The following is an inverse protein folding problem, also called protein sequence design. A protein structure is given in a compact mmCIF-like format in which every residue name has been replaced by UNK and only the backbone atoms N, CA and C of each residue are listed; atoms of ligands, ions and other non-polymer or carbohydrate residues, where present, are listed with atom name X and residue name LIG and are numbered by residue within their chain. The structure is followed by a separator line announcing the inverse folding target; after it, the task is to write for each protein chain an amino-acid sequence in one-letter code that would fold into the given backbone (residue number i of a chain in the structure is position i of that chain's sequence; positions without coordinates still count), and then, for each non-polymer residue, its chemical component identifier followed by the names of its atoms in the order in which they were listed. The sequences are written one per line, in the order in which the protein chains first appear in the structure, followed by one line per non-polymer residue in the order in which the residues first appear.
data_IF_637001247425
#
_entry.id   IF_637001247425
#
_cell.length_a   1.000
_cell.length_b   1.000
_cell.length_c   1.000
_cell.angle_alpha   90.00
_cell.angle_beta   90.00
_cell.angle_gamma   90.00
#
_symmetry.space_group_name_H-M   'P 1'
#
loop_
_entity.id
_entity.type
_entity.pdbx_description
1 polymer ?
#
# COMPACT_ATOMS: atom_id res chain seq x y z
N UNK A 1 -33.44 7.83 16.59
CA UNK A 1 -33.06 6.22 16.32
C UNK A 1 -31.42 6.28 15.85
N UNK A 2 -30.62 7.57 15.51
CA UNK A 2 -29.14 7.63 14.96
C UNK A 2 -28.63 7.68 16.61
N UNK A 3 -28.95 7.64 18.36
CA UNK A 3 -28.71 7.74 19.07
C UNK A 3 -28.40 6.49 19.24
N UNK A 4 -29.38 5.39 18.99
CA UNK A 4 -29.43 4.25 19.79
C UNK A 4 -28.45 3.08 18.52
N UNK A 5 -28.91 3.27 17.35
CA UNK A 5 -27.33 3.02 16.48
C UNK A 5 -25.85 2.93 16.69
N UNK A 6 -25.66 4.12 17.36
CA UNK A 6 -24.59 4.48 17.51
C UNK A 6 -23.12 3.17 18.95
N UNK A 7 -24.80 3.50 20.05
CA UNK A 7 -24.94 2.74 21.13
C UNK A 7 -24.32 0.95 21.04
N UNK A 8 -25.58 0.62 19.48
CA UNK A 8 -25.22 -0.71 19.62
C UNK A 8 -23.78 -0.92 19.18
N UNK A 9 -23.45 0.07 18.13
CA UNK A 9 -22.46 -0.31 17.19
C UNK A 9 -21.32 -0.08 18.11
N UNK A 10 -21.07 1.23 19.50
CA UNK A 10 -19.77 0.52 20.19
C UNK A 10 -20.17 -0.84 20.83
N UNK A 11 -21.27 -1.62 21.88
CA UNK A 11 -21.33 -2.86 22.56
C UNK A 11 -20.81 -3.74 21.59
N UNK A 12 -20.87 -3.68 20.48
CA UNK A 12 -20.25 -4.70 19.52
C UNK A 12 -18.97 -4.58 19.05
N UNK A 13 -18.32 -3.40 19.28
CA UNK A 13 -17.00 -3.35 19.25
C UNK A 13 -16.19 -3.87 20.68
N UNK A 14 -16.88 -3.07 21.62
CA UNK A 14 -16.76 -3.88 23.13
C UNK A 14 -16.61 -5.37 23.02
N UNK A 15 -17.68 -5.94 22.55
CA UNK A 15 -17.66 -7.54 22.55
C UNK A 15 -16.69 -8.23 22.07
N UNK A 16 -16.51 -7.56 20.46
CA UNK A 16 -15.09 -8.14 20.25
C UNK A 16 -13.67 -8.30 20.92
N UNK A 17 -13.19 -7.34 21.84
CA UNK A 17 -11.98 -6.26 22.34
C UNK A 17 -12.21 -7.05 23.58
N UNK A 18 -13.02 -7.32 24.41
CA UNK A 18 -13.15 -7.45 25.80
C UNK A 18 -13.49 -6.11 26.22
N UNK A 19 -13.95 -6.26 27.43
CA UNK A 19 -15.27 -5.58 27.74
C UNK A 19 -13.92 -4.52 28.75
N UNK A 20 -13.82 -2.95 28.53
CA UNK A 20 -13.58 -2.13 29.54
C UNK A 20 -14.12 -2.56 30.71
N UNK A 21 -13.08 -2.84 32.73
CA UNK A 21 -13.45 -3.06 33.27
C UNK A 21 -14.42 -1.74 34.46
N UNK A 22 -15.40 -2.08 34.07
CA UNK A 22 -16.49 -1.38 35.08
C UNK A 22 -16.41 -1.57 36.13
N UNK A 23 -15.17 -0.59 37.20
CA UNK A 23 -15.54 -0.41 38.18
C UNK A 23 -16.95 0.07 38.57
N UNK A 24 -17.88 -0.71 38.41
CA UNK A 24 -18.85 -0.10 38.97
C UNK A 24 -18.68 0.24 40.68
N UNK A 25 -18.82 1.41 40.64
CA UNK A 25 -18.14 2.11 41.80
C UNK A 25 -19.33 1.14 43.41
N UNK A 26 -18.70 1.10 43.64
CA UNK A 26 -18.95 -0.10 45.14
C UNK A 26 -19.38 1.24 45.80
N UNK A 27 -20.58 1.71 46.04
CA UNK A 27 -20.93 2.28 47.58
C UNK A 27 -20.81 1.49 48.62
N UNK A 28 -19.51 1.93 49.20
CA UNK A 28 -19.24 1.43 50.59
C UNK A 28 -19.85 2.59 50.84
N UNK A 29 -21.06 2.95 51.60
CA UNK A 29 -21.93 3.48 52.50
C UNK A 29 -21.02 3.63 53.67
N UNK A 30 -19.85 4.46 53.88
CA UNK A 30 -19.75 4.42 55.37
C UNK A 30 -20.70 5.33 56.21
N UNK A 31 -21.02 5.29 57.03
CA UNK A 31 -22.34 5.28 57.73
C UNK A 31 -21.11 6.90 58.54
N UNK A 32 -20.19 7.27 58.64
CA UNK A 32 -20.17 8.72 59.39
C UNK A 32 -19.25 9.82 58.52
N UNK A 33 -19.36 11.35 58.78
CA UNK A 33 -19.44 12.44 58.09
C UNK A 33 -19.41 12.48 56.55
N UNK A 34 -20.38 13.37 56.37
CA UNK A 34 -20.58 13.78 54.96
C UNK A 34 -19.71 14.52 54.88
N UNK A 35 -18.56 14.23 53.74
CA UNK A 35 -17.90 15.46 52.83
C UNK A 35 -17.31 14.53 51.85
N UNK A 36 -18.38 14.60 50.62
CA UNK A 36 -17.73 14.20 49.45
C UNK A 36 -16.46 14.70 48.99
N UNK A 37 -15.35 14.26 49.02
CA UNK A 37 -14.06 14.88 48.40
C UNK A 37 -14.75 13.48 46.91
N UNK A 38 -14.66 14.29 45.82
CA UNK A 38 -14.87 13.50 44.54
C UNK A 38 -13.75 14.22 43.96
N UNK A 39 -12.46 13.13 44.58
CA UNK A 39 -11.42 13.38 43.54
C UNK A 39 -11.96 13.20 42.20
N UNK A 40 -12.39 14.31 41.14
CA UNK A 40 -11.67 14.02 39.52
C UNK A 40 -10.88 13.63 39.82
N UNK A 41 -10.03 12.54 39.66
CA UNK A 41 -8.91 11.67 38.58
C UNK A 41 -9.61 11.87 37.31
N UNK A 42 -8.59 13.03 36.55
CA UNK A 42 -8.87 12.57 34.99
C UNK A 42 -9.06 11.32 34.04
N UNK A 43 -10.58 11.30 33.77
CA UNK A 43 -10.43 9.84 33.30
C UNK A 43 -9.59 10.04 31.81
N UNK A 44 -8.56 9.03 31.84
CA UNK A 44 -7.95 8.41 30.62
C UNK A 44 -8.49 8.50 29.58
N UNK A 45 -9.49 7.32 29.64
CA UNK A 45 -10.81 7.27 28.40
C UNK A 45 -11.92 8.55 27.99
N UNK A 46 -11.79 9.35 28.92
CA UNK A 46 -12.33 10.90 28.36
C UNK A 46 -11.99 11.29 27.21
N UNK A 47 -11.65 10.65 26.25
CA UNK A 47 -10.92 10.95 25.00
C UNK A 47 -10.89 9.68 23.73
N UNK A 48 -11.26 8.69 24.36
CA UNK A 48 -11.71 7.54 23.04
C UNK A 48 -12.51 7.74 22.23
N UNK A 49 -12.46 7.85 21.48
CA UNK A 49 -13.24 8.41 20.16
C UNK A 49 -13.35 6.91 19.43
N UNK A 50 -14.32 5.84 19.35
CA UNK A 50 -14.25 4.86 18.94
C UNK A 50 -14.43 5.10 17.45
N UNK A 51 -14.92 6.14 17.00
CA UNK A 51 -15.12 6.13 15.26
C UNK A 51 -13.61 6.94 15.10
N UNK A 52 -12.85 7.54 15.88
CA UNK A 52 -11.63 8.09 15.49
C UNK A 52 -10.51 7.20 15.02
N UNK A 53 -10.74 5.95 16.15
CA UNK A 53 -9.68 4.64 16.02
C UNK A 53 -10.08 3.89 14.95
N UNK A 54 -11.41 3.51 14.29
CA UNK A 54 -12.18 2.39 13.50
C UNK A 54 -11.50 2.75 12.29
N UNK A 55 -11.10 4.34 12.11
CA UNK A 55 -10.62 5.08 11.29
C UNK A 55 -8.77 5.10 10.70
N UNK A 56 -8.10 5.33 12.09
CA UNK A 56 -7.28 4.51 12.24
C UNK A 56 -6.58 3.64 11.84
N UNK A 57 -7.56 2.39 12.59
CA UNK A 57 -7.34 0.90 11.69
C UNK A 57 -7.14 0.90 10.32
N UNK A 58 -8.46 1.30 9.92
CA UNK A 58 -8.54 1.27 8.33
C UNK A 58 -7.65 1.96 7.52
N UNK A 59 -7.25 3.05 8.27
CA UNK A 59 -5.61 3.62 7.49
C UNK A 59 -4.59 2.74 7.51
N UNK A 60 -4.05 2.22 8.93
CA UNK A 60 -2.97 1.29 9.19
C UNK A 60 -3.19 -0.21 8.30
N UNK A 61 -4.55 -0.50 8.12
CA UNK A 61 -4.64 -1.42 7.03
C UNK A 61 -4.20 -1.36 5.63
N UNK A 62 -4.91 0.19 5.06
CA UNK A 62 -4.53 0.28 4.11
C UNK A 62 -3.23 0.55 3.48
N UNK A 63 -2.33 1.17 4.26
CA UNK A 63 -0.70 1.55 4.54
C UNK A 63 -0.26 0.14 4.06
N UNK A 64 -0.59 -0.76 5.53
CA UNK A 64 0.07 -2.13 4.60
C UNK A 64 0.12 -2.76 4.19
N UNK A 65 -0.70 -2.67 3.23
CA UNK A 65 -1.43 -3.60 2.22
C UNK A 65 -0.82 -2.72 1.13
N UNK A 66 -1.01 -1.24 1.32
CA UNK A 66 -0.50 -0.40 -0.07
C UNK A 66 1.49 -1.23 -0.31
N UNK A 67 2.43 -1.30 1.00
CA UNK A 67 3.44 -1.62 1.30
C UNK A 67 3.59 -3.28 0.32
N UNK A 68 3.30 -4.15 1.07
CA UNK A 68 2.35 -5.17 0.76
C UNK A 68 2.15 -5.63 -1.08
N UNK A 69 1.03 -4.49 -0.86
CA UNK A 69 0.76 -5.17 -2.19
C UNK A 69 2.06 -4.49 -3.61
N UNK A 70 2.64 -3.60 -3.14
CA UNK A 70 3.88 -2.79 -3.87
C UNK A 70 4.85 -3.95 -4.39
N UNK A 71 5.48 -4.50 -3.09
CA UNK A 71 6.64 -5.52 -3.27
C UNK A 71 6.42 -6.56 -3.78
N UNK A 72 4.91 -7.30 -3.99
CA UNK A 72 4.28 -8.44 -4.57
C UNK A 72 3.88 -8.18 -6.03
N UNK A 73 3.35 -6.59 -6.09
CA UNK A 73 3.65 -6.09 -7.79
C UNK A 73 4.92 -6.25 -8.39
N UNK A 74 6.31 -5.31 -7.51
CA UNK A 74 7.61 -5.84 -8.46
C UNK A 74 7.84 -6.91 -8.55
N UNK A 75 7.67 -7.99 -7.60
CA UNK A 75 7.90 -9.02 -7.78
C UNK A 75 6.74 -10.11 -8.87
N UNK A 76 5.95 -9.43 -9.15
CA UNK A 76 5.14 -10.24 -10.42
C UNK A 76 5.80 -9.89 -11.21
N UNK A 77 5.61 -8.45 -11.39
CA UNK A 77 6.56 -7.88 -12.80
C UNK A 77 7.23 -7.79 -13.59
N UNK A 78 8.16 -8.03 -12.76
CA UNK A 78 9.98 -8.84 -13.03
C UNK A 78 9.74 -10.62 -13.25
N UNK A 79 9.06 -10.99 -12.67
CA UNK A 79 8.83 -12.65 -13.22
C UNK A 79 8.00 -12.52 -14.35
N UNK A 80 6.85 -11.99 -14.90
CA UNK A 80 6.48 -11.78 -15.86
C UNK A 80 7.51 -11.60 -17.05
N UNK A 81 8.00 -10.56 -16.79
CA UNK A 81 8.66 -10.09 -17.81
C UNK A 81 9.72 -10.67 -18.52
N UNK A 82 10.58 -11.48 -17.14
CA UNK A 82 11.57 -12.74 -17.29
C UNK A 82 10.88 -13.71 -18.10
N UNK A 83 9.58 -13.60 -18.11
CA UNK A 83 8.99 -14.78 -18.79
C UNK A 83 8.60 -14.88 -20.19
N UNK A 84 8.27 -13.60 -20.74
CA UNK A 84 8.42 -12.40 -21.57
C UNK A 84 9.44 -13.04 -22.37
N UNK A 85 10.61 -12.16 -21.63
CA UNK A 85 11.81 -12.59 -21.92
C UNK A 85 12.27 -13.83 -22.88
N UNK A 86 12.03 -14.97 -21.92
CA UNK A 86 12.18 -16.55 -22.06
C UNK A 86 11.48 -16.95 -23.60
N UNK A 87 10.48 -16.34 -23.61
CA UNK A 87 9.23 -16.65 -24.43
C UNK A 87 9.66 -16.18 -26.02
N UNK A 88 10.61 -15.64 -26.27
CA UNK A 88 10.79 -14.72 -27.28
C UNK A 88 12.31 -15.13 -27.61
N UNK A 89 12.64 -15.64 -29.01
CA UNK A 89 13.32 -16.06 -30.03
C UNK A 89 14.67 -15.18 -29.79
N UNK A 90 14.05 -13.68 -29.84
CA UNK A 90 15.07 -12.42 -30.34
C UNK A 90 15.66 -12.56 -28.94
N UNK A 91 14.75 -12.37 -27.66
CA UNK A 91 15.15 -11.77 -26.18
C UNK A 91 16.01 -12.78 -25.32
N UNK A 92 15.77 -14.24 -25.42
CA UNK A 92 15.99 -15.16 -24.63
C UNK A 92 17.20 -14.86 -23.80
N UNK A 93 18.45 -14.98 -25.00
CA UNK A 93 19.97 -14.34 -24.70
C UNK A 93 19.95 -13.33 -23.38
N UNK A 94 19.15 -12.16 -23.42
CA UNK A 94 19.03 -11.26 -22.35
C UNK A 94 18.31 -11.43 -20.51
N UNK A 95 17.87 -12.47 -20.52
CA UNK A 95 16.94 -13.03 -19.48
C UNK A 95 17.74 -13.11 -17.99
N UNK A 96 19.14 -13.60 -18.04
CA UNK A 96 20.04 -13.21 -17.30
C UNK A 96 20.76 -11.84 -16.97
N UNK A 97 20.53 -11.15 -18.13
CA UNK A 97 20.98 -9.75 -18.03
C UNK A 97 19.82 -8.44 -17.59
N UNK A 98 18.83 -8.93 -17.12
CA UNK A 98 17.31 -8.10 -16.76
C UNK A 98 17.40 -7.34 -15.30
N UNK A 99 17.62 -8.58 -14.35
CA UNK A 99 17.66 -8.00 -12.87
C UNK A 99 19.23 -7.30 -12.86
N UNK A 100 20.04 -7.49 -13.80
CA UNK A 100 21.34 -6.32 -13.29
C UNK A 100 21.12 -5.10 -14.49
N UNK A 101 20.62 -5.78 -15.04
CA UNK A 101 20.02 -4.05 -15.79
C UNK A 101 19.39 -3.49 -15.41
N UNK A 102 18.19 -4.12 -14.97
CA UNK A 102 17.55 -2.90 -13.82
C UNK A 102 18.29 -2.30 -12.39
N UNK A 103 19.33 -2.87 -11.99
CA UNK A 103 19.96 -2.43 -10.77
C UNK A 103 20.82 -1.51 -11.25
N UNK A 104 21.21 -1.56 -12.33
CA UNK A 104 21.98 -0.50 -13.29
C UNK A 104 20.84 0.70 -13.26
N UNK A 105 19.97 0.42 -14.27
CA UNK A 105 19.08 1.68 -14.32
C UNK A 105 18.32 2.45 -13.29
N UNK A 106 17.76 1.49 -12.23
CA UNK A 106 17.17 2.43 -11.20
C UNK A 106 18.30 2.77 -9.93
N UNK A 107 19.18 1.73 -9.64
CA UNK A 107 19.91 1.60 -8.37
C UNK A 107 21.38 2.72 -8.46
N UNK A 108 21.65 2.53 -9.33
CA UNK A 108 22.90 3.24 -9.66
C UNK A 108 22.31 4.77 -11.16
N UNK A 109 21.52 4.74 -11.24
CA UNK A 109 21.38 5.91 -12.42
C UNK A 109 21.66 6.25 -13.56
N UNK A 110 22.10 4.93 -14.35
CA UNK A 110 23.05 4.63 -15.44
C UNK A 110 22.47 4.76 -16.80
N UNK A 111 22.97 5.80 -17.41
CA UNK A 111 21.79 6.24 -18.79
C UNK A 111 21.67 4.53 -19.85
N UNK A 112 20.98 4.35 -20.80
CA UNK A 112 21.10 3.29 -21.29
C UNK A 112 22.12 3.14 -22.56
N UNK A 113 23.04 4.11 -22.40
CA UNK A 113 23.86 3.73 -23.45
C UNK A 113 24.97 3.14 -22.42
N UNK A 114 24.99 3.77 -21.21
CA UNK A 114 26.38 2.38 -19.99
C UNK A 114 25.32 1.32 -20.17
N UNK A 115 24.61 1.07 -19.76
CA UNK A 115 24.07 -0.02 -19.67
C UNK A 115 24.11 -0.80 -20.70
N UNK A 116 24.41 -0.31 -21.90
CA UNK A 116 24.50 -1.42 -22.94
C UNK A 116 25.92 -1.81 -23.08
N UNK A 117 26.97 -1.08 -22.67
CA UNK A 117 28.59 -1.05 -22.42
C UNK A 117 28.38 -2.40 -22.03
N UNK A 118 28.13 -1.91 -20.35
CA UNK A 118 28.09 -2.78 -19.05
C UNK A 118 27.82 -4.07 -18.95
N UNK A 119 26.59 -4.28 -19.61
CA UNK A 119 25.71 -6.18 -20.31
C UNK A 119 26.19 -6.32 -21.93
N UNK A 120 27.06 -5.86 -22.57
CA UNK A 120 26.91 -5.96 -24.05
C UNK A 120 26.29 -6.40 -25.02
N UNK A 121 25.22 -5.34 -24.32
CA UNK A 121 23.79 -5.34 -25.49
C UNK A 121 24.86 -4.23 -26.58
N UNK A 122 23.55 -4.42 -27.84
CA UNK A 122 24.04 -3.73 -28.91
C UNK A 122 24.02 -2.15 -28.87
N UNK A 123 22.97 -1.84 -28.34
CA UNK A 123 22.36 -0.50 -28.88
C UNK A 123 21.61 0.06 -27.55
N UNK A 124 21.70 1.52 -26.68
CA UNK A 124 20.09 1.53 -26.04
C UNK A 124 18.69 1.32 -26.60
N UNK A 125 18.84 1.07 -27.45
CA UNK A 125 17.21 0.43 -28.11
C UNK A 125 16.51 -1.00 -27.78
N UNK A 126 17.63 -2.07 -27.62
CA UNK A 126 17.89 -3.09 -27.08
C UNK A 126 17.88 -3.11 -25.35
N UNK A 127 18.55 -2.00 -24.70
CA UNK A 127 18.61 -1.97 -23.28
C UNK A 127 16.98 -1.51 -23.30
N UNK A 128 16.60 -0.61 -23.71
CA UNK A 128 15.04 -0.18 -23.61
C UNK A 128 13.94 -1.47 -24.05
N UNK A 129 13.87 -1.94 -24.55
CA UNK A 129 13.19 -3.46 -25.41
C UNK A 129 13.48 -3.80 -24.06
N UNK A 130 14.63 -4.35 -23.47
CA UNK A 130 15.15 -5.66 -22.55
C UNK A 130 14.28 -5.37 -21.26
N UNK A 131 14.33 -3.73 -20.77
CA UNK A 131 14.17 -3.83 -19.67
C UNK A 131 12.71 -3.38 -19.21
N UNK A 132 12.77 -2.39 -20.56
CA UNK A 132 11.35 -1.68 -20.89
C UNK A 132 10.41 -1.45 -19.39
N UNK A 133 11.04 -0.24 -19.01
CA UNK A 133 10.64 0.62 -17.66
C UNK A 133 9.44 0.94 -17.61
N UNK A 134 8.57 1.40 -18.50
CA UNK A 134 7.52 2.10 -18.41
C UNK A 134 6.34 0.81 -18.40
N UNK A 135 6.45 -0.40 -19.46
CA UNK A 135 5.41 -1.48 -19.02
C UNK A 135 5.94 -2.00 -17.70
N UNK A 136 7.05 -2.08 -17.43
CA UNK A 136 7.08 -2.58 -15.80
C UNK A 136 6.30 -1.96 -14.61
N UNK A 137 5.98 -0.80 -14.94
CA UNK A 137 5.80 0.54 -13.86
C UNK A 137 4.43 0.34 -14.02
N UNK A 138 3.97 0.47 -15.21
CA UNK A 138 2.29 -0.04 -15.52
C UNK A 138 1.50 -0.99 -15.13
N UNK A 139 2.35 -1.99 -15.30
CA UNK A 139 2.10 -3.36 -14.43
C UNK A 139 2.13 -4.09 -12.81
N UNK A 140 3.03 -2.78 -12.43
CA UNK A 140 2.97 -2.97 -11.02
C UNK A 140 2.38 -2.09 -10.49
N UNK A 141 1.39 -1.24 -10.62
CA UNK A 141 0.46 -0.22 -10.93
C UNK A 141 -1.11 -0.72 -10.69
N UNK A 142 -0.99 -1.32 -12.12
CA UNK A 142 -2.01 -2.09 -12.05
C UNK A 142 -2.33 -3.00 -11.18
N UNK A 143 -1.40 -3.90 -11.16
CA UNK A 143 -1.36 -5.37 -9.78
C UNK A 143 -1.64 -4.59 -8.39
N UNK A 144 -1.05 -3.63 -8.14
CA UNK A 144 -1.51 -2.90 -6.46
C UNK A 144 -2.31 -2.39 -6.93
N UNK A 145 -3.04 -2.07 -7.85
CA UNK A 145 -4.43 -0.87 -7.57
C UNK A 145 -5.59 -1.98 -7.33
N UNK A 146 -5.55 -3.19 -8.17
CA UNK A 146 -6.43 -4.05 -7.99
C UNK A 146 -6.51 -5.42 -6.82
N UNK A 147 -4.98 -5.37 -6.22
CA UNK A 147 -4.98 -6.10 -4.70
C UNK A 147 -5.54 -5.16 -3.68
N UNK A 148 -4.93 -3.99 -3.73
CA UNK A 148 -6.17 -3.19 -2.88
C UNK A 148 -7.17 -3.05 -3.28
N UNK A 149 -7.69 -2.61 -4.06
CA UNK A 149 -9.88 -2.81 -4.31
C UNK A 149 -10.12 -4.02 -3.46
N UNK A 150 -9.84 -5.77 -4.03
CA UNK A 150 -9.79 -6.26 -3.30
C UNK A 150 -9.64 -6.69 -1.63
N UNK A 151 -8.36 -6.08 -1.51
CA UNK A 151 -8.24 -6.81 0.08
C UNK A 151 -9.17 -5.44 0.58
N UNK A 152 -9.71 -4.19 0.24
CA UNK A 152 -10.92 -3.42 0.80
C UNK A 152 -11.93 -3.77 0.95
N UNK A 153 -12.40 -4.11 -0.10
CA UNK A 153 -13.69 -4.84 -0.24
C UNK A 153 -13.90 -6.13 0.47
N UNK A 154 -12.87 -7.13 0.82
CA UNK A 154 -12.80 -8.26 1.86
C UNK A 154 -13.22 -7.21 3.06
N UNK A 155 -12.12 -6.50 3.79
CA UNK A 155 -12.23 -6.06 4.58
C UNK A 155 -13.33 -5.43 5.00
N UNK A 156 -14.15 -4.75 4.32
CA UNK A 156 -15.44 -3.88 4.48
C UNK A 156 -16.79 -4.50 4.12
N UNK A 157 -16.41 -6.39 3.24
CA UNK A 157 -17.21 -7.05 3.78
C UNK A 157 -17.02 -7.69 4.91
N UNK A 158 -16.03 -7.44 5.58
CA UNK A 158 -16.09 -8.26 6.96
C UNK A 158 -16.56 -7.21 7.71
N UNK A 159 -16.59 -6.05 8.09
CA UNK A 159 -16.99 -5.19 9.09
C UNK A 159 -18.69 -5.26 8.18
N UNK A 160 -19.14 -5.14 7.65
CA UNK A 160 -20.47 -5.11 7.05
C UNK A 160 -20.86 -3.58 6.26
N UNK A 161 -19.98 -3.43 5.61
CA UNK A 161 -19.71 -1.90 5.54
C UNK A 161 -20.66 -1.60 3.90
N UNK A 162 -20.45 -2.65 3.26
CA UNK A 162 -20.58 -2.46 2.16
C UNK A 162 -21.71 -3.88 1.56
N UNK A 163 -22.72 -3.90 0.78
CA UNK A 163 -23.70 -4.71 -0.11
C UNK A 163 -22.72 -5.80 -0.87
N UNK A 164 -23.76 -6.79 -0.89
CA UNK A 164 -23.18 -8.00 -1.48
C UNK A 164 -23.71 -8.13 -2.99
N UNK A 165 -23.40 -8.18 -3.94
CA UNK A 165 -22.30 -7.49 -4.60
C UNK A 165 -22.56 -6.00 -4.54
N UNK A 166 -21.50 -5.08 -4.25
CA UNK A 166 -21.07 -3.57 -3.85
C UNK A 166 -22.01 -3.08 -5.39
N UNK A 167 -22.82 -1.70 -5.34
CA UNK A 167 -23.24 -1.16 -6.09
C UNK A 167 -22.00 -0.68 -7.40
N UNK A 168 -22.44 -0.56 -8.89
CA UNK A 168 -21.61 -0.24 -9.87
C UNK A 168 -21.12 0.68 -9.07
N UNK A 169 -21.42 2.13 -9.08
CA UNK A 169 -21.29 3.19 -8.87
C UNK A 169 -20.49 3.44 -7.95
N UNK A 170 -20.21 2.87 -6.70
CA UNK A 170 -19.73 2.34 -5.43
C UNK A 170 -18.09 1.88 -6.17
N UNK A 171 -18.46 0.94 -6.84
CA UNK A 171 -17.31 0.56 -6.89
C UNK A 171 -16.05 1.37 -7.88
N UNK A 172 -17.01 1.66 -9.11
CA UNK A 172 -16.20 2.54 -9.63
C UNK A 172 -15.48 3.59 -9.28
N UNK A 173 -16.38 4.42 -8.00
CA UNK A 173 -15.50 5.54 -7.32
C UNK A 173 -14.66 5.05 -6.52
N UNK A 174 -14.69 3.76 -5.93
CA UNK A 174 -13.64 3.50 -5.07
C UNK A 174 -12.41 2.77 -5.68
N UNK A 175 -12.54 2.39 -7.19
CA UNK A 175 -11.50 2.37 -7.84
C UNK A 175 -10.62 3.54 -8.12
N UNK A 176 -11.47 4.34 -8.67
CA UNK A 176 -10.90 5.27 -9.31
C UNK A 176 -10.19 6.53 -8.15
N UNK A 177 -10.39 6.47 -6.58
CA UNK A 177 -10.23 7.45 -5.41
C UNK A 177 -8.83 6.06 -5.03
N UNK A 178 -8.41 5.33 -4.90
CA UNK A 178 -7.65 3.95 -5.09
C UNK A 178 -6.29 4.83 -6.58
N UNK A 179 -6.70 4.44 -7.51
CA UNK A 179 -5.92 4.77 -8.10
C UNK A 179 -5.09 6.43 -7.76
N UNK A 180 -6.11 7.38 -7.52
CA UNK A 180 -5.39 8.29 -7.53
C UNK A 180 -4.45 8.59 -6.61
N UNK A 181 -4.91 7.92 -4.95
CA UNK A 181 -3.96 7.74 -3.79
C UNK A 181 -2.53 6.87 -4.38
N UNK A 182 -2.83 6.15 -5.15
CA UNK A 182 -1.77 5.10 -5.16
C UNK A 182 -0.91 5.47 -6.22
N UNK A 183 -1.31 6.43 -7.13
CA UNK A 183 -0.76 7.21 -7.97
C UNK A 183 0.32 8.66 -7.42
N UNK A 184 -0.58 9.02 -6.49
CA UNK A 184 -0.15 10.16 -5.28
C UNK A 184 0.86 10.14 -4.43
N UNK A 185 0.48 8.70 -4.02
CA UNK A 185 1.58 7.83 -2.96
C UNK A 185 2.70 7.58 -3.59
N UNK A 186 3.06 6.72 -4.54
CA UNK A 186 3.97 6.22 -5.21
C UNK A 186 4.48 6.25 -6.77
N UNK A 187 3.57 6.65 -7.49
CA UNK A 187 3.97 6.35 -9.00
C UNK A 187 3.96 7.85 -9.87
N UNK A 188 3.46 8.88 -9.47
CA UNK A 188 3.53 10.20 -10.01
C UNK A 188 4.88 10.52 -10.36
N UNK A 189 6.05 10.39 -9.52
CA UNK A 189 7.60 10.76 -9.69
C UNK A 189 7.68 9.98 -10.46
N UNK A 190 7.51 8.65 -10.24
CA UNK A 190 8.43 7.39 -11.18
C UNK A 190 7.94 7.60 -12.77
N UNK A 191 6.64 7.99 -13.06
CA UNK A 191 6.17 8.29 -14.51
C UNK A 191 6.60 9.69 -15.05
N UNK A 192 7.07 10.24 -13.85
CA UNK A 192 7.76 11.94 -13.68
C UNK A 192 9.08 11.58 -14.59
N UNK A 193 9.71 10.73 -13.61
CA UNK A 193 11.17 10.62 -13.96
C UNK A 193 11.49 9.67 -15.32
N UNK A 194 10.18 8.52 -15.83
CA UNK A 194 10.32 7.57 -17.09
C UNK A 194 10.12 8.91 -18.58
N UNK A 195 9.27 9.71 -17.88
CA UNK A 195 9.22 11.38 -19.06
C UNK A 195 9.82 11.62 -19.06
N UNK A 196 10.92 12.02 -18.35
CA UNK A 196 11.64 13.02 -18.35
C UNK A 196 12.84 12.59 -19.29
N UNK A 197 13.98 13.32 -19.98
CA UNK A 197 14.45 13.07 -20.94
C UNK A 197 16.05 12.16 -20.27
N UNK A 198 16.74 12.06 -21.12
CA UNK A 198 18.33 11.21 -20.69
C UNK A 198 18.89 12.11 -19.80
N UNK A 199 18.55 13.95 -20.08
CA UNK A 199 19.88 14.54 -19.25
C UNK A 199 19.89 14.68 -17.88
N UNK A 200 18.57 14.27 -17.27
CA UNK A 200 18.60 14.86 -15.47
C UNK A 200 17.53 14.08 -15.14
N UNK A 201 17.95 12.39 -15.42
CA UNK A 201 16.84 11.47 -14.77
C UNK A 201 17.74 11.12 -13.71
N UNK A 202 17.08 11.17 -12.45
CA UNK A 202 17.38 10.97 -11.39
C UNK A 202 16.18 9.90 -10.77
N UNK A 203 16.73 8.33 -10.44
CA UNK A 203 16.03 7.58 -9.75
C UNK A 203 15.65 7.57 -8.65
N UNK A 204 15.09 8.23 -7.70
CA UNK A 204 14.81 8.77 -6.70
C UNK A 204 13.17 8.66 -6.22
N UNK A 205 12.37 8.19 -7.25
CA UNK A 205 10.78 8.01 -6.39
C UNK A 205 10.45 7.18 -5.04
N UNK A 206 9.47 7.13 -5.12
CA UNK A 206 9.14 5.86 -3.98
C UNK A 206 9.17 4.81 -4.43
N UNK A 207 8.38 4.53 -5.63
CA UNK A 207 8.94 3.53 -6.68
C UNK A 207 10.07 2.50 -6.63
N UNK A 208 11.12 3.89 -7.22
CA UNK A 208 12.61 3.59 -7.30
C UNK A 208 13.39 2.94 -6.26
N UNK A 209 13.17 3.53 -5.10
CA UNK A 209 13.66 3.24 -3.79
C UNK A 209 12.95 1.69 -3.31
N UNK A 210 11.77 1.51 -3.27
CA UNK A 210 11.36 0.25 -3.21
C UNK A 210 11.76 -1.04 -4.21
N UNK A 211 11.93 -0.49 -5.56
CA UNK A 211 12.37 -1.48 -6.36
C UNK A 211 13.69 -2.17 -6.44
N UNK A 212 14.70 -1.03 -6.00
CA UNK A 212 16.07 -0.95 -5.50
C UNK A 212 15.73 -2.05 -4.62
N UNK A 213 15.63 -2.04 -3.10
CA UNK A 213 15.18 -2.80 -1.89
C UNK A 213 15.25 -3.86 -2.11
N UNK A 214 13.81 -4.25 -3.16
CA UNK A 214 13.55 -5.95 -3.83
C UNK A 214 14.53 -6.40 -4.40
N UNK A 215 15.51 -5.54 -5.40
CA UNK A 215 16.64 -6.17 -5.97
C UNK A 215 17.38 -6.28 -5.35
N UNK A 216 18.14 -5.66 -4.31
CA UNK A 216 19.15 -6.25 -3.72
C UNK A 216 18.60 -7.25 -2.98
N UNK A 217 17.69 -7.64 -2.20
CA UNK A 217 17.37 -8.65 -1.56
C UNK A 217 17.56 -10.20 -2.27
N UNK A 218 16.99 -9.95 -3.66
CA UNK A 218 16.71 -10.92 -4.47
C UNK A 218 18.11 -11.64 -5.27
N UNK A 219 19.47 -11.23 -4.47
CA UNK A 219 20.57 -11.35 -5.17
C UNK A 219 20.93 -12.01 -4.86
#
# INVERSE_FOLDING_TARGET
MERVAKVVRQDKIWEQRGYPYYTKSLVETDEKMGEDIVTNLPDPEANFDPEKEEQNELLEFCRRQLIEGLEWGIEQGIRDRMAELKKSKKYVAFVLKFIPGLKLSYCQSMSQRQIAEALGMTNQAQVSRVLNPKELLTQVRFRLVDRLLNRILAKARELGLTKIPPEPDYLRNLMYQLEVFVDQELFNEAIAQLSAGTKNRSMNSRYAEYLCRYLNRIN
#
